data_IF_619494796028
#
_entry.id   IF_619494796028
#
_cell.length_a   1.000
_cell.length_b   1.000
_cell.length_c   1.000
_cell.angle_alpha   90.00
_cell.angle_beta   90.00
_cell.angle_gamma   90.00
#
_symmetry.space_group_name_H-M   'P 1'
#
loop_
_entity.id
_entity.type
_entity.pdbx_description
1 polymer ?
#
# COMPACT_ATOMS: atom_id res chain seq x y z
N UNK A 1 5.31 -12.28 -2.71
CA UNK A 1 5.59 -11.79 -3.86
C UNK A 1 4.10 -11.85 -4.78
N UNK A 2 3.38 -10.48 -4.65
CA UNK A 2 2.34 -10.55 -5.40
C UNK A 2 2.51 -10.84 -6.93
N UNK A 3 1.70 -11.45 -7.51
CA UNK A 3 1.40 -11.95 -8.84
C UNK A 3 0.78 -11.23 -9.60
N UNK A 4 0.04 -10.62 -9.11
CA UNK A 4 -0.76 -9.78 -9.85
C UNK A 4 -0.04 -8.61 -10.58
N UNK A 5 0.22 -8.19 -9.43
CA UNK A 5 1.22 -6.51 -9.85
C UNK A 5 2.17 -6.47 -10.53
N UNK A 6 2.50 -7.46 -11.22
CA UNK A 6 4.38 -7.48 -11.66
C UNK A 6 5.69 -7.44 -11.04
N UNK A 7 5.11 -7.18 -10.27
CA UNK A 7 6.50 -6.88 -8.98
C UNK A 7 7.69 -8.32 -8.52
N UNK A 8 7.23 -8.95 -9.51
CA UNK A 8 8.22 -10.64 -9.28
C UNK A 8 9.36 -10.15 -10.67
N UNK A 9 10.25 -9.46 -10.60
CA UNK A 9 11.99 -9.97 -11.35
C UNK A 9 12.12 -10.67 -10.57
N UNK A 10 12.87 -11.95 -10.64
CA UNK A 10 13.58 -12.61 -9.81
C UNK A 10 15.19 -12.34 -10.54
N UNK A 11 16.02 -11.89 -9.92
CA UNK A 11 17.43 -12.38 -10.80
C UNK A 11 17.67 -13.21 -9.91
N UNK A 12 18.77 -14.58 -10.94
CA UNK A 12 18.96 -15.17 -10.69
C UNK A 12 20.10 -15.41 -9.37
N UNK A 13 20.04 -16.46 -8.66
CA UNK A 13 20.77 -17.12 -7.32
C UNK A 13 21.12 -18.40 -7.77
N UNK A 14 21.87 -18.95 -7.90
CA UNK A 14 22.45 -20.97 -8.81
C UNK A 14 22.38 -20.91 -7.24
N UNK A 15 21.46 -21.80 -7.08
CA UNK A 15 21.01 -22.93 -5.70
C UNK A 15 21.40 -24.24 -6.27
N UNK A 16 22.01 -25.16 -6.06
CA UNK A 16 22.07 -26.38 -5.66
C UNK A 16 21.61 -27.29 -5.44
N UNK A 17 20.71 -28.38 -6.26
CA UNK A 17 19.48 -29.02 -6.47
C UNK A 17 19.70 -30.44 -5.54
N UNK A 18 20.06 -30.68 -4.83
CA UNK A 18 19.67 -32.40 -4.35
C UNK A 18 17.94 -33.04 -4.58
N UNK A 19 17.99 -33.80 -5.35
CA UNK A 19 16.83 -34.81 -5.73
C UNK A 19 16.76 -36.02 -5.15
N UNK A 20 16.12 -36.56 -4.14
CA UNK A 20 16.16 -37.85 -3.80
C UNK A 20 14.86 -38.28 -4.17
N UNK A 21 15.67 -39.86 -4.58
CA UNK A 21 13.95 -40.81 -5.56
C UNK A 21 14.23 -41.47 -4.78
N UNK A 22 12.81 -42.27 -3.96
CA UNK A 22 12.88 -43.44 -3.43
C UNK A 22 11.99 -44.86 -4.43
N UNK A 23 12.53 -45.61 -4.72
CA UNK A 23 12.73 -47.03 -5.26
C UNK A 23 12.18 -47.87 -4.31
N UNK A 24 11.00 -48.61 -4.24
CA UNK A 24 10.69 -49.46 -3.01
C UNK A 24 11.68 -50.67 -3.14
N UNK A 25 11.87 -50.98 -2.31
CA UNK A 25 12.49 -52.35 -1.55
C UNK A 25 13.94 -52.32 -1.87
N UNK A 26 14.75 -51.52 -1.01
CA UNK A 26 16.15 -52.48 -1.13
C UNK A 26 16.74 -50.62 -0.76
N UNK A 27 17.07 -50.49 0.83
CA UNK A 27 18.47 -49.89 1.16
C UNK A 27 18.62 -48.45 0.36
N UNK A 28 18.49 -47.31 1.63
CA UNK A 28 19.09 -45.99 1.05
C UNK A 28 20.59 -46.18 1.02
N UNK A 29 21.14 -45.42 -0.03
CA UNK A 29 22.68 -45.33 -0.51
C UNK A 29 22.89 -44.47 -0.90
N UNK A 30 24.26 -43.43 -0.45
CA UNK A 30 24.28 -42.40 -1.08
C UNK A 30 25.43 -42.30 -1.57
N UNK A 31 25.91 -41.88 -3.51
CA UNK A 31 26.90 -41.89 -4.22
C UNK A 31 27.18 -40.34 -4.23
N UNK A 32 28.43 -40.60 -3.90
CA UNK A 32 29.47 -39.44 -4.12
C UNK A 32 29.81 -39.66 -5.54
N UNK A 33 30.24 -39.12 -6.32
CA UNK A 33 30.54 -39.49 -7.47
C UNK A 33 31.45 -37.78 -8.24
N UNK A 34 32.85 -37.66 -7.76
CA UNK A 34 33.85 -37.06 -8.38
C UNK A 34 34.37 -37.81 -10.04
N UNK A 35 34.17 -37.07 -11.01
CA UNK A 35 35.03 -37.54 -11.90
C UNK A 35 35.10 -36.35 -12.88
N UNK A 36 36.56 -36.34 -13.09
CA UNK A 36 37.60 -35.40 -14.32
C UNK A 36 38.02 -36.54 -14.98
N UNK A 37 37.13 -36.56 -16.25
CA UNK A 37 37.06 -37.02 -17.08
C UNK A 37 36.81 -36.28 -18.59
N UNK A 38 38.42 -36.20 -19.42
CA UNK A 38 38.14 -35.23 -20.98
C UNK A 38 38.00 -36.77 -21.47
N UNK A 39 36.47 -36.50 -21.98
CA UNK A 39 36.09 -37.21 -23.44
C UNK A 39 35.28 -36.20 -24.33
N UNK A 40 35.90 -35.76 -25.37
CA UNK A 40 35.27 -35.27 -26.65
C UNK A 40 33.88 -36.26 -27.30
N UNK A 41 32.75 -35.85 -26.84
CA UNK A 41 31.98 -36.63 -27.68
C UNK A 41 30.66 -34.79 -28.13
N UNK A 42 30.77 -35.12 -29.87
CA UNK A 42 29.65 -33.85 -30.32
C UNK A 42 28.32 -35.29 -30.06
N UNK A 43 27.68 -34.04 -29.12
CA UNK A 43 25.95 -34.54 -28.91
C UNK A 43 25.31 -33.14 -29.77
N UNK A 44 25.03 -33.53 -30.84
CA UNK A 44 23.39 -32.98 -31.31
C UNK A 44 22.67 -32.97 -30.39
N UNK A 45 22.49 -32.05 -29.39
CA UNK A 45 21.24 -31.52 -28.67
C UNK A 45 20.50 -30.90 -29.44
N UNK A 46 19.33 -31.74 -29.30
CA UNK A 46 17.72 -31.15 -30.88
C UNK A 46 17.23 -30.04 -29.14
N UNK A 47 17.40 -28.82 -29.60
CA UNK A 47 16.93 -27.40 -28.44
C UNK A 47 15.16 -28.34 -27.99
N UNK A 48 15.34 -28.55 -26.99
CA UNK A 48 13.98 -28.99 -26.21
C UNK A 48 13.79 -27.13 -25.86
N UNK A 49 13.13 -26.26 -26.71
CA UNK A 49 12.49 -25.12 -26.11
C UNK A 49 11.41 -25.52 -24.87
N UNK A 50 11.94 -25.18 -24.02
CA UNK A 50 10.56 -25.39 -22.60
C UNK A 50 9.84 -24.09 -23.47
N UNK A 51 9.41 -23.32 -24.19
CA UNK A 51 8.38 -22.63 -24.08
C UNK A 51 7.83 -22.19 -22.31
N UNK A 52 7.96 -21.57 -22.02
CA UNK A 52 6.98 -20.88 -20.73
C UNK A 52 6.57 -20.12 -21.49
N UNK A 53 4.99 -20.37 -21.25
CA UNK A 53 4.34 -18.82 -21.58
C UNK A 53 4.44 -17.91 -21.31
N UNK A 54 5.29 -17.14 -21.69
CA UNK A 54 5.83 -15.45 -21.83
C UNK A 54 4.94 -15.12 -22.14
N UNK A 55 3.73 -14.44 -21.20
CA UNK A 55 2.75 -13.83 -21.65
C UNK A 55 3.56 -12.23 -22.51
N UNK A 56 3.20 -12.27 -24.03
CA UNK A 56 3.41 -11.02 -24.88
C UNK A 56 3.24 -10.01 -24.33
N UNK A 57 4.28 -8.94 -23.98
CA UNK A 57 4.23 -7.55 -23.06
C UNK A 57 2.66 -7.13 -23.74
N UNK A 58 2.08 -7.05 -24.53
CA UNK A 58 0.98 -6.79 -25.32
C UNK A 58 -0.29 -7.41 -24.68
N UNK A 59 -0.03 -8.86 -24.18
CA UNK A 59 -1.26 -9.43 -23.34
C UNK A 59 -1.16 -9.33 -22.19
N UNK A 60 0.32 -9.12 -21.76
CA UNK A 60 -0.08 -8.10 -20.01
C UNK A 60 -0.66 -7.25 -19.78
N UNK A 61 -0.14 -6.40 -20.92
CA UNK A 61 -1.33 -4.80 -20.68
C UNK A 61 -2.67 -5.21 -20.99
N UNK A 62 -3.26 -5.57 -21.79
CA UNK A 62 -4.21 -6.23 -21.78
C UNK A 62 -5.14 -6.58 -20.61
N UNK A 63 -4.78 -7.45 -20.04
CA UNK A 63 -4.95 -8.35 -18.71
C UNK A 63 -4.56 -7.05 -17.36
N UNK A 64 -3.55 -6.55 -17.53
CA UNK A 64 -3.76 -5.64 -16.41
C UNK A 64 -4.43 -4.15 -16.74
N UNK A 65 -4.28 -4.12 -18.06
CA UNK A 65 -5.75 -2.73 -17.90
C UNK A 65 -7.16 -3.83 -17.87
N UNK A 66 -7.45 -4.88 -18.31
CA UNK A 66 -8.57 -5.16 -17.93
C UNK A 66 -8.98 -5.50 -16.26
N UNK A 67 -8.00 -5.87 -15.45
CA UNK A 67 -7.88 -6.07 -14.16
C UNK A 67 -8.43 -4.26 -13.43
N UNK A 68 -7.45 -3.30 -14.11
CA UNK A 68 -7.80 -1.81 -13.64
C UNK A 68 -8.95 -1.81 -14.21
N UNK A 69 -9.69 -1.49 -15.37
CA UNK A 69 -10.82 -1.15 -15.39
C UNK A 69 -12.33 -1.80 -14.43
N UNK A 70 -12.19 -2.72 -14.12
CA UNK A 70 -12.98 -3.45 -13.27
C UNK A 70 -13.05 -2.59 -11.80
N UNK A 71 -11.41 -2.95 -11.48
CA UNK A 71 -11.23 -2.25 -9.74
C UNK A 71 -12.18 -0.77 -10.01
N UNK A 72 -11.99 -0.35 -10.92
CA UNK A 72 -12.26 1.56 -11.40
C UNK A 72 -14.11 1.53 -11.34
N UNK A 73 -14.52 0.32 -12.05
CA UNK A 73 -15.64 0.35 -12.00
C UNK A 73 -16.35 0.34 -10.44
N UNK A 74 -15.91 -0.99 -9.60
CA UNK A 74 -16.04 -0.77 -8.45
C UNK A 74 -15.60 -0.06 -7.51
N UNK A 75 -14.43 1.02 -7.84
CA UNK A 75 -14.12 2.17 -6.90
C UNK A 75 -15.26 3.13 -7.32
N UNK A 76 -15.81 3.56 -8.61
CA UNK A 76 -16.68 4.25 -8.64
C UNK A 76 -18.15 3.91 -7.81
N UNK A 77 -18.31 3.17 -7.94
CA UNK A 77 -19.72 2.16 -7.25
C UNK A 77 -19.47 2.50 -5.34
N UNK A 78 -18.70 2.21 -5.29
CA UNK A 78 -18.15 2.84 -3.63
C UNK A 78 -17.97 4.22 -3.14
N UNK A 79 -17.80 5.00 -4.41
CA UNK A 79 -17.86 6.62 -4.01
C UNK A 79 -19.80 6.62 -4.28
N UNK A 80 -19.94 6.08 -4.76
CA UNK A 80 -21.80 6.48 -4.93
C UNK A 80 -22.01 6.38 -3.60
N UNK A 81 -21.80 5.29 -2.70
CA UNK A 81 -22.16 4.79 -1.37
C UNK A 81 -21.71 5.48 -0.67
N UNK A 82 -20.64 6.13 -0.75
CA UNK A 82 -20.49 7.48 0.24
C UNK A 82 -20.71 9.02 0.16
N UNK A 83 -21.35 9.33 -1.38
CA UNK A 83 -22.05 9.60 -1.57
C UNK A 83 -23.62 10.54 -0.75
N UNK A 84 -23.63 9.25 -1.28
CA UNK A 84 -25.36 8.62 -0.63
C UNK A 84 -25.58 9.06 0.66
N UNK A 85 -24.55 8.96 1.28
CA UNK A 85 -24.11 8.57 2.79
C UNK A 85 -23.60 10.17 3.14
N UNK A 86 -23.04 10.55 2.09
CA UNK A 86 -22.40 12.03 3.03
C UNK A 86 -20.91 11.77 3.62
N UNK A 87 -20.53 10.99 3.38
CA UNK A 87 -19.13 10.45 3.90
C UNK A 87 -17.83 10.88 3.48
N UNK A 88 -17.33 11.59 3.65
CA UNK A 88 -16.01 12.10 3.40
C UNK A 88 -15.21 10.82 3.67
N UNK A 89 -14.45 10.29 2.27
CA UNK A 89 -13.23 9.25 2.07
C UNK A 89 -12.24 9.59 1.96
N UNK A 90 -11.24 9.27 2.45
CA UNK A 90 -9.64 9.53 2.78
C UNK A 90 -8.45 7.96 2.42
N UNK A 91 -7.99 8.03 1.93
CA UNK A 91 -7.14 7.32 1.29
C UNK A 91 -5.85 7.43 1.94
N UNK A 92 -5.28 6.64 3.18
CA UNK A 92 -3.87 7.12 3.40
C UNK A 92 -3.08 5.93 3.09
N UNK A 93 -2.35 6.37 2.37
CA UNK A 93 -0.73 6.01 2.01
C UNK A 93 0.52 6.40 2.78
N UNK A 94 0.99 5.25 2.78
CA UNK A 94 3.01 5.63 3.37
C UNK A 94 3.55 4.75 3.22
N UNK A 95 4.73 4.92 3.15
CA UNK A 95 5.43 3.74 4.04
C UNK A 95 5.25 2.63 5.24
N UNK A 96 5.81 1.96 5.55
CA UNK A 96 5.52 1.29 6.62
C UNK A 96 6.32 1.90 7.99
N UNK A 97 5.36 2.35 9.01
CA UNK A 97 5.71 3.15 10.47
C UNK A 97 6.10 4.85 10.00
N UNK A 98 5.39 5.24 8.95
CA UNK A 98 5.49 6.40 8.71
C UNK A 98 4.32 7.21 9.28
N UNK A 99 3.24 6.62 10.70
CA UNK A 99 2.54 7.00 11.69
C UNK A 99 1.55 7.15 11.52
N UNK A 100 0.59 7.01 9.93
CA UNK A 100 -0.73 6.59 9.73
C UNK A 100 -2.09 6.43 10.75
N UNK A 101 -1.66 5.42 11.46
CA UNK A 101 -2.33 4.79 12.79
C UNK A 101 -2.48 5.82 14.13
N UNK A 102 -1.11 6.39 14.21
CA UNK A 102 -0.95 7.42 15.05
C UNK A 102 -1.48 8.47 14.80
N UNK A 103 -1.56 8.62 13.48
CA UNK A 103 -2.40 10.19 13.10
C UNK A 103 -4.25 9.71 13.24
N UNK A 104 -4.51 9.05 12.82
CA UNK A 104 -5.87 8.20 13.16
C UNK A 104 -6.49 8.28 14.38
N UNK A 105 -5.54 7.79 15.48
CA UNK A 105 -5.73 8.28 17.31
C UNK A 105 -5.89 9.45 17.42
N UNK A 106 -4.97 10.36 16.65
CA UNK A 106 -4.84 11.41 17.20
C UNK A 106 -6.59 12.20 16.73
N UNK A 107 -6.49 11.89 15.60
CA UNK A 107 -7.77 12.43 14.95
C UNK A 107 -8.79 12.03 15.39
N UNK A 108 -9.04 10.90 15.71
CA UNK A 108 -10.65 10.31 16.63
C UNK A 108 -10.23 11.00 17.45
N UNK A 109 -9.47 11.05 18.83
CA UNK A 109 -9.76 11.96 19.92
C UNK A 109 -9.80 13.34 20.12
N UNK A 110 -9.17 13.41 18.73
CA UNK A 110 -9.78 15.45 18.96
C UNK A 110 -11.22 15.67 18.12
N UNK A 111 -11.74 14.52 17.22
CA UNK A 111 -13.00 14.96 16.82
C UNK A 111 -14.58 13.95 17.80
N UNK A 112 -13.36 13.04 18.76
CA UNK A 112 -14.68 13.17 19.70
C UNK A 112 -15.99 13.31 19.96
N UNK A 113 -17.16 13.17 19.44
CA UNK A 113 -18.48 13.44 19.50
C UNK A 113 -18.70 14.95 18.43
N UNK A 114 -17.85 15.08 18.04
CA UNK A 114 -18.19 15.87 16.55
C UNK A 114 -18.47 15.56 15.53
N UNK A 115 -17.57 14.68 14.98
CA UNK A 115 -17.91 13.53 14.11
C UNK A 115 -17.64 12.11 13.95
N UNK A 116 -18.59 11.23 13.59
CA UNK A 116 -19.11 9.65 13.37
C UNK A 116 -17.67 9.29 12.45
N UNK A 117 -16.41 8.35 13.08
CA UNK A 117 -15.35 7.86 12.12
C UNK A 117 -15.52 6.62 12.52
N UNK A 118 -15.47 6.04 10.98
CA UNK A 118 -15.17 4.80 10.72
C UNK A 118 -13.65 4.50 10.19
N UNK A 119 -13.13 3.42 10.44
CA UNK A 119 -11.79 3.20 9.63
C UNK A 119 -11.85 1.73 8.88
N UNK A 120 -11.22 1.54 7.80
CA UNK A 120 -11.60 0.24 7.16
C UNK A 120 -9.06 0.28 7.08
N UNK A 121 -8.94 -0.95 7.59
CA UNK A 121 -7.36 -0.95 7.67
C UNK A 121 -7.04 -2.23 7.00
N UNK A 122 -5.81 -1.85 6.27
CA UNK A 122 -4.95 -2.77 5.48
C UNK A 122 -4.04 -3.18 6.13
N UNK A 123 -3.83 -4.42 6.71
CA UNK A 123 -2.96 -5.10 7.42
C UNK A 123 -2.62 -6.38 6.71
N UNK A 124 -0.73 -6.84 6.48
CA UNK A 124 -0.71 -8.18 5.98
C UNK A 124 -1.24 -9.33 6.73
N UNK A 125 -1.13 -9.41 8.33
CA UNK A 125 -1.39 -10.62 8.99
C UNK A 125 -1.88 -9.68 10.48
N UNK A 126 -1.79 -8.39 11.05
CA UNK A 126 -2.44 -8.34 12.47
C UNK A 126 -3.49 -7.80 12.70
N UNK A 127 -4.10 -7.71 13.76
CA UNK A 127 -5.37 -6.36 13.99
C UNK A 127 -4.56 -5.43 14.91
N UNK A 128 -3.08 -5.67 14.91
CA UNK A 128 -2.85 -4.34 16.24
C UNK A 128 -3.31 -3.15 16.02
N UNK A 129 -3.25 -2.50 14.71
CA UNK A 129 -3.77 -1.38 14.65
C UNK A 129 -5.29 -0.61 14.61
N UNK A 130 -6.15 -2.26 13.69
CA UNK A 130 -7.50 -1.51 14.04
C UNK A 130 -7.66 -2.24 15.39
N UNK A 131 -7.25 -2.74 16.45
CA UNK A 131 -7.43 -2.37 17.70
C UNK A 131 -6.97 -1.07 18.14
N UNK A 132 -5.79 -0.66 18.07
CA UNK A 132 -5.45 0.83 18.36
C UNK A 132 -6.52 2.21 17.92
N UNK A 133 -6.80 1.06 17.12
CA UNK A 133 -8.13 2.54 16.45
C UNK A 133 -9.42 2.40 16.92
N UNK A 134 -10.12 1.38 17.64
CA UNK A 134 -11.21 0.76 18.17
C UNK A 134 -10.93 1.05 19.62
N UNK A 135 -9.79 1.44 20.36
CA UNK A 135 -9.66 2.02 21.57
C UNK A 135 -9.49 3.48 21.69
N UNK A 136 -9.05 4.11 20.46
CA UNK A 136 -9.33 5.36 20.41
C UNK A 136 -10.81 5.57 20.39
N UNK A 137 -11.64 5.31 19.82
CA UNK A 137 -13.45 5.51 19.85
C UNK A 137 -13.64 5.24 18.55
N UNK A 138 -13.08 5.02 17.27
CA UNK A 138 -13.89 4.88 16.37
C UNK A 138 -14.34 3.42 16.13
N UNK A 139 -15.19 3.29 15.16
CA UNK A 139 -15.51 1.80 14.38
C UNK A 139 -14.21 1.64 13.27
N UNK A 140 -13.53 0.02 13.37
CA UNK A 140 -12.49 -0.17 12.56
C UNK A 140 -13.30 -1.76 12.10
N UNK A 141 -13.07 -2.20 10.69
CA UNK A 141 -13.19 -3.25 10.25
C UNK A 141 -11.33 -3.38 9.36
N UNK A 142 -10.90 -4.53 9.79
CA UNK A 142 -9.45 -4.81 9.31
C UNK A 142 -9.70 -5.54 7.98
N UNK A 143 -8.81 -5.65 7.16
CA UNK A 143 -9.38 -6.15 5.74
C UNK A 143 -7.45 -7.27 6.29
N UNK A 144 -7.21 -8.35 6.09
CA UNK A 144 -6.42 -9.26 6.12
C UNK A 144 -5.49 -9.60 4.61
N UNK A 145 -4.69 -8.47 4.36
CA UNK A 145 -4.37 -8.93 2.90
C UNK A 145 -3.32 -10.20 2.38
N UNK A 146 -2.92 -10.60 3.69
CA UNK A 146 -2.08 -12.02 3.44
C UNK A 146 -0.77 -11.49 2.49
N UNK A 147 -0.45 -11.74 1.40
CA UNK A 147 0.12 -11.55 0.15
C UNK A 147 0.06 -10.32 -0.45
N UNK A 148 -0.74 -9.65 -0.24
CA UNK A 148 -1.15 -8.27 -1.52
C UNK A 148 -0.97 -7.18 -0.75
N UNK A 149 0.11 -6.42 -1.27
CA UNK A 149 0.54 -4.92 -0.73
C UNK A 149 -0.05 -3.82 -0.96
N UNK A 150 -1.52 -4.10 -1.48
CA UNK A 150 -2.54 -2.72 -1.60
C UNK A 150 -3.76 -3.38 -1.24
N UNK A 151 -4.68 -2.16 -1.11
CA UNK A 151 -6.13 -2.81 -1.07
C UNK A 151 -6.96 -2.68 -2.52
N UNK A 152 -7.67 -2.97 -2.76
CA UNK A 152 -8.70 -2.65 -4.01
C UNK A 152 -9.82 -2.48 -3.54
N UNK A 153 -10.65 -2.06 -4.52
CA UNK A 153 -11.93 -1.63 -5.00
C UNK A 153 -13.04 -2.67 -3.70
N UNK A 154 -12.71 -3.91 -4.88
CA UNK A 154 -13.50 -4.53 -4.16
C UNK A 154 -12.95 -5.23 -2.49
N UNK A 155 -12.01 -5.50 -1.72
CA UNK A 155 -11.62 -5.47 -0.71
C UNK A 155 -12.41 -4.26 0.10
N UNK A 156 -12.52 -3.11 -0.13
CA UNK A 156 -13.28 -1.55 0.11
C UNK A 156 -14.90 -1.99 0.35
N UNK A 157 -15.32 -2.73 -0.95
CA UNK A 157 -16.31 -2.72 -0.61
C UNK A 157 -16.89 -3.72 -0.16
N UNK A 158 -16.80 -4.65 0.12
CA UNK A 158 -16.81 -6.20 1.22
C UNK A 158 -16.83 -5.59 2.88
N UNK A 159 -15.49 -4.39 2.44
CA UNK A 159 -15.41 -4.29 4.20
C UNK A 159 -16.52 -3.54 4.37
N UNK A 160 -17.02 -1.95 3.82
CA UNK A 160 -18.38 -1.85 3.77
C UNK A 160 -19.68 -2.75 4.57
N UNK A 161 -19.96 -3.82 4.01
CA UNK A 161 -20.97 -4.05 4.82
C UNK A 161 -20.43 -4.61 6.39
N UNK A 162 -19.59 -4.01 7.08
CA UNK A 162 -19.30 -4.17 8.14
C UNK A 162 -19.09 -2.98 8.76
N UNK A 163 -19.53 -2.05 8.32
CA UNK A 163 -19.53 -0.56 8.96
C UNK A 163 -20.66 0.25 8.83
N UNK A 164 -21.12 1.23 9.48
CA UNK A 164 -22.34 1.59 9.67
C UNK A 164 -22.27 3.17 8.77
N UNK A 165 -22.37 3.23 7.18
CA UNK A 165 -22.47 4.68 7.28
C UNK A 165 -23.32 5.44 7.52
N UNK A 166 -24.17 5.70 7.71
CA UNK A 166 -25.43 6.17 8.16
C UNK A 166 -24.69 6.78 9.47
N UNK A 167 -23.85 6.45 10.60
CA UNK A 167 -23.45 6.95 11.51
C UNK A 167 -22.27 7.26 11.12
N UNK A 168 -21.80 7.47 10.39
CA UNK A 168 -19.89 7.56 9.61
C UNK A 168 -19.81 8.80 8.96
N UNK A 169 -19.11 10.38 9.16
CA UNK A 169 -18.91 11.32 8.69
C UNK A 169 -17.68 11.34 8.05
N UNK A 170 -16.70 10.86 8.82
CA UNK A 170 -14.98 10.91 7.93
C UNK A 170 -15.41 9.26 8.19
N UNK A 171 -14.66 8.48 6.70
CA UNK A 171 -13.97 6.90 6.50
C UNK A 171 -12.69 7.02 5.85
N UNK A 172 -11.77 6.95 6.95
CA UNK A 172 -10.37 6.82 6.45
C UNK A 172 -10.42 5.00 5.88
N UNK A 173 -9.36 5.01 4.87
CA UNK A 173 -8.61 3.85 4.38
C UNK A 173 -7.02 4.29 4.89
N UNK A 174 -7.41 2.82 5.86
CA UNK A 174 -6.12 3.14 6.05
C UNK A 174 -4.79 2.01 5.35
N UNK A 175 -4.05 1.93 3.96
CA UNK A 175 -3.63 1.56 3.14
C UNK A 175 -2.34 1.17 3.64
N UNK A 176 -2.15 -0.48 3.36
CA UNK A 176 -0.97 -1.46 3.38
C UNK A 176 0.05 -0.63 3.33
N UNK A 177 0.99 -0.74 4.27
CA UNK A 177 2.53 0.41 4.07
C UNK A 177 3.19 -0.08 2.66
N UNK A 178 2.56 0.41 1.99
CA UNK A 178 3.66 0.67 0.69
C UNK A 178 3.87 2.04 -0.19
N UNK A 179 4.57 2.64 -1.33
CA UNK A 179 4.99 3.52 -1.65
C UNK A 179 4.57 3.38 -3.43
N UNK A 180 4.25 2.20 -3.66
CA UNK A 180 3.79 1.67 -5.24
C UNK A 180 2.55 1.26 -5.59
N UNK A 181 2.23 -0.22 -4.80
CA UNK A 181 1.37 -0.19 -5.12
C UNK A 181 -0.29 0.06 -5.41
N UNK A 182 -0.42 0.63 -3.63
CA UNK A 182 -1.35 1.31 -3.55
C UNK A 182 -1.87 2.95 -4.35
N UNK A 183 -1.12 3.79 -5.18
CA UNK A 183 -1.19 4.47 -5.88
C UNK A 183 -1.42 3.89 -7.30
N UNK A 184 -1.72 2.77 -7.33
CA UNK A 184 -2.05 1.82 -8.81
C UNK A 184 -3.71 2.14 -8.63
N UNK A 185 -4.37 1.79 -7.25
CA UNK A 185 -5.55 1.02 -7.68
C UNK A 185 -6.46 2.62 -6.96
N UNK A 186 -7.48 3.06 -7.81
CA UNK A 186 -8.92 3.76 -7.05
C UNK A 186 -9.69 2.46 -6.25
N UNK A 187 -9.83 3.45 -5.03
CA UNK A 187 -10.83 2.80 -3.70
C UNK A 187 -12.27 3.17 -3.35
N UNK A 188 -12.62 4.00 -4.67
CA UNK A 188 -13.77 5.09 -4.27
C UNK A 188 -13.61 6.51 -3.39
N UNK A 189 -12.30 6.44 -2.95
CA UNK A 189 -11.73 7.82 -1.95
C UNK A 189 -12.15 9.19 -2.69
N UNK A 190 -12.78 10.10 -1.70
CA UNK A 190 -12.57 11.38 -2.49
C UNK A 190 -11.12 12.05 -2.37
N UNK A 191 -10.00 11.50 -1.18
CA UNK A 191 -8.94 12.41 -1.17
C UNK A 191 -7.89 11.39 -0.95
N UNK A 192 -7.19 11.22 -1.65
CA UNK A 192 -5.34 10.65 -1.25
C UNK A 192 -4.45 11.43 -0.77
N UNK A 193 -4.17 11.06 0.77
CA UNK A 193 -3.36 11.50 1.52
C UNK A 193 -2.20 10.86 1.90
N UNK A 194 -1.33 11.00 1.66
CA UNK A 194 0.16 10.96 1.68
C UNK A 194 1.17 10.93 2.99
N UNK A 195 1.15 10.02 3.71
CA UNK A 195 2.07 10.44 5.02
C UNK A 195 3.87 10.14 4.23
N UNK A 196 4.48 11.15 4.72
CA UNK A 196 6.18 11.46 3.85
C UNK A 196 6.67 11.65 5.57
N UNK A 197 7.21 10.20 6.27
CA UNK A 197 7.82 10.98 7.54
C UNK A 197 9.32 11.36 7.90
N UNK A 198 9.89 12.17 8.55
CA UNK A 198 11.00 12.63 8.31
C UNK A 198 11.99 11.37 8.50
N UNK A 199 11.97 10.34 9.10
CA UNK A 199 13.00 9.10 9.10
C UNK A 199 13.27 8.44 7.95
N UNK A 200 12.11 8.83 6.88
CA UNK A 200 12.17 7.89 5.27
C UNK A 200 13.41 8.80 4.30
N UNK A 201 13.73 10.36 4.84
CA UNK A 201 14.86 10.72 4.32
C UNK A 201 13.69 12.20 2.75
N UNK A 202 14.17 13.05 2.63
CA UNK A 202 13.75 13.95 2.42
C UNK A 202 13.34 14.01 0.00
N UNK A 203 13.98 12.91 -0.31
CA UNK A 203 14.20 12.11 -1.54
C UNK A 203 13.22 11.12 -2.15
N UNK A 204 11.97 10.88 -1.38
CA UNK A 204 10.98 9.79 -1.44
C UNK A 204 10.55 10.64 -2.29
N UNK A 205 9.89 11.72 -2.45
CA UNK A 205 8.81 12.21 -3.28
C UNK A 205 9.69 12.08 -5.18
N UNK A 206 10.91 12.39 -5.09
CA UNK A 206 11.47 11.95 -6.50
C UNK A 206 11.48 10.53 -6.57
N UNK A 207 11.78 9.39 -5.55
CA UNK A 207 12.30 8.07 -5.69
C UNK A 207 10.93 6.94 -6.54
N UNK A 208 9.41 7.87 -5.60
CA UNK A 208 8.21 7.06 -5.41
C UNK A 208 7.33 8.48 -6.51
N UNK A 209 7.39 8.96 -7.51
CA UNK A 209 6.67 9.95 -8.05
C UNK A 209 5.02 9.60 -8.12
N UNK A 210 4.67 8.01 -8.65
CA UNK A 210 3.27 8.19 -8.78
C UNK A 210 2.78 8.38 -7.69
N UNK A 211 2.91 8.01 -6.54
CA UNK A 211 2.38 8.19 -5.08
C UNK A 211 1.92 9.33 -5.04
N UNK A 212 2.95 10.51 -5.08
CA UNK A 212 3.02 11.83 -5.11
C UNK A 212 2.55 12.77 -5.83
N UNK A 213 2.30 12.21 -7.63
CA UNK A 213 1.69 12.72 -8.10
C UNK A 213 0.20 12.64 -8.05
N UNK A 214 -0.34 12.04 -7.44
CA UNK A 214 -1.51 11.42 -6.75
C UNK A 214 -2.20 12.43 -5.52
N UNK A 215 -1.29 12.29 -4.79
CA UNK A 215 -1.41 12.94 -3.58
C UNK A 215 -2.56 14.23 -3.33
N UNK A 216 -3.69 14.28 -3.08
CA UNK A 216 -3.96 15.24 -2.82
C UNK A 216 -3.81 16.36 -1.60
N UNK A 217 -2.78 15.31 -0.69
CA UNK A 217 -2.63 15.99 0.45
C UNK A 217 -1.34 15.37 0.51
N UNK A 218 -0.12 16.08 1.15
CA UNK A 218 1.41 15.46 1.72
C UNK A 218 1.38 15.86 2.92
N UNK A 219 1.46 15.06 3.83
CA UNK A 219 1.51 14.72 5.32
C UNK A 219 3.42 15.11 5.55
N UNK A 220 3.95 15.58 6.06
CA UNK A 220 5.54 15.45 6.37
C UNK A 220 5.34 15.28 7.91
N UNK A 221 5.05 13.75 8.12
CA UNK A 221 5.03 13.38 9.47
C UNK A 221 6.31 13.11 10.21
N UNK A 222 5.77 12.80 11.92
CA UNK A 222 6.93 12.80 12.70
C UNK A 222 8.00 14.28 12.94
N UNK A 223 7.48 15.15 12.50
CA UNK A 223 7.81 17.30 12.34
C UNK A 223 9.32 17.14 13.33
N UNK A 224 9.24 16.28 15.06
CA UNK A 224 9.54 16.98 15.55
C UNK A 224 11.05 16.04 15.99
N UNK A 225 11.28 15.22 14.78
CA UNK A 225 12.30 14.44 14.56
C UNK A 225 12.95 15.10 14.09
N UNK A 226 12.93 15.62 12.72
CA UNK A 226 13.34 16.72 11.70
C UNK A 226 15.15 16.63 12.12
N UNK A 227 15.24 17.72 13.24
CA UNK A 227 16.42 17.99 13.56
C UNK A 227 17.68 16.76 13.81
N UNK A 228 17.23 15.45 13.79
CA UNK A 228 18.14 14.41 14.29
C UNK A 228 18.02 13.61 12.91
N UNK A 229 17.07 13.86 11.65
CA UNK A 229 17.38 13.19 10.85
C UNK A 229 18.01 13.85 9.81
N UNK A 230 18.36 14.66 9.86
CA UNK A 230 18.92 15.61 8.52
C UNK A 230 17.89 16.02 7.32
N UNK A 231 16.71 15.89 7.61
CA UNK A 231 15.75 16.16 7.09
C UNK A 231 15.50 17.81 6.28
N UNK A 232 15.60 17.72 5.25
CA UNK A 232 14.98 19.01 4.79
C UNK A 232 13.59 19.20 4.47
N UNK A 233 12.57 19.94 4.96
CA UNK A 233 11.64 19.79 4.63
C UNK A 233 11.23 20.49 3.35
N UNK A 234 11.84 21.69 3.29
CA UNK A 234 12.13 22.61 1.94
C UNK A 234 11.86 21.49 0.49
N UNK A 235 12.85 21.29 0.96
CA UNK A 235 13.36 20.20 -0.64
C UNK A 235 12.29 19.27 -0.41
N UNK A 236 11.48 18.38 0.44
CA UNK A 236 10.66 17.53 0.35
C UNK A 236 9.55 18.04 -0.54
N UNK A 237 9.32 19.46 -0.04
CA UNK A 237 8.51 20.26 -0.15
C UNK A 237 8.11 20.57 -1.87
N UNK A 238 9.49 20.77 -2.03
CA UNK A 238 9.62 21.32 -3.97
C UNK A 238 9.62 20.11 -4.19
N UNK A 239 9.99 18.99 -4.40
CA UNK A 239 9.91 17.76 -4.60
C UNK A 239 8.17 17.52 -4.58
N UNK A 240 7.40 17.40 -4.00
CA UNK A 240 6.11 16.98 -3.97
C UNK A 240 5.55 18.04 -4.98
N UNK A 241 5.65 19.78 -4.85
CA UNK A 241 5.07 20.32 -6.34
C UNK A 241 5.75 20.26 -7.19
N UNK A 242 6.58 19.91 -7.51
CA UNK A 242 7.22 19.61 -8.66
C UNK A 242 6.47 18.24 -9.50
N UNK A 243 5.54 16.98 -8.46
CA UNK A 243 5.44 16.51 -9.39
C UNK A 243 3.83 16.89 -9.43
N UNK A 244 3.03 17.37 -8.08
CA UNK A 244 1.96 17.77 -8.53
C UNK A 244 1.82 19.27 -7.57
N UNK A 245 1.82 20.18 -8.86
CA UNK A 245 1.46 21.99 -8.04
C UNK A 245 0.49 22.06 -7.43
N UNK A 246 -1.00 21.30 -7.56
CA UNK A 246 -1.93 21.92 -6.49
C UNK A 246 -1.57 20.55 -5.36
N UNK A 247 -0.89 20.11 -5.12
CA UNK A 247 -1.02 19.22 -3.87
C UNK A 247 -0.77 20.17 -2.32
N UNK A 248 -1.59 19.87 -1.61
CA UNK A 248 -1.32 20.57 -0.44
C UNK A 248 -0.35 19.97 0.89
N UNK A 249 0.21 20.50 1.51
CA UNK A 249 1.08 19.99 2.26
C UNK A 249 1.03 20.44 3.83
N UNK A 250 0.97 19.56 4.31
CA UNK A 250 1.19 20.01 6.22
C UNK A 250 2.25 18.98 6.75
N UNK A 251 3.35 20.03 7.40
CA UNK A 251 4.33 19.42 8.07
C UNK A 251 3.33 19.48 9.66
N UNK A 252 3.37 18.15 9.99
CA UNK A 252 2.93 17.99 11.43
C UNK A 252 3.70 17.07 12.35
N UNK A 253 3.58 16.42 13.84
CA UNK A 253 4.05 15.56 14.40
C UNK A 253 2.48 15.29 15.20
N UNK A 254 2.14 14.15 14.63
CA UNK A 254 0.46 13.67 15.54
C UNK A 254 0.83 13.15 16.94
N UNK A 255 1.98 12.54 17.31
CA UNK A 255 2.45 12.13 19.36
C UNK A 255 2.69 13.30 19.91
N UNK A 256 3.25 14.12 19.19
CA UNK A 256 3.73 15.65 20.31
C UNK A 256 2.08 16.86 20.45
N UNK A 257 1.11 16.56 19.02
CA UNK A 257 0.64 17.39 18.49
C UNK A 257 0.87 19.25 17.89
N UNK A 258 2.10 18.47 17.71
CA UNK A 258 2.91 19.25 16.59
C UNK A 258 1.81 19.97 15.58
N UNK A 259 1.03 21.14 15.08
CA UNK A 259 0.43 21.16 13.89
C UNK A 259 -0.41 20.35 13.85
N UNK A 260 -0.99 19.51 14.68
CA UNK A 260 -2.34 18.39 14.48
C UNK A 260 -3.42 19.48 14.00
N UNK A 261 -3.79 20.93 14.57
CA UNK A 261 -5.06 21.30 14.07
C UNK A 261 -4.89 21.78 12.51
N UNK A 262 -4.24 22.25 11.60
CA UNK A 262 -4.07 22.40 10.63
C UNK A 262 -5.02 20.73 9.88
N UNK A 263 -4.31 19.54 10.41
CA UNK A 263 -5.11 18.75 9.27
C UNK A 263 -6.48 18.57 9.61
N UNK A 264 -6.66 18.55 11.46
CA UNK A 264 -8.25 18.64 12.18
C UNK A 264 -9.52 19.87 11.11
N UNK A 265 -8.14 21.24 11.06
CA UNK A 265 -8.87 22.29 10.09
C UNK A 265 -9.00 21.65 8.42
N UNK A 266 -8.05 21.18 7.85
CA UNK A 266 -8.33 20.77 6.67
C UNK A 266 -9.74 19.56 6.54
N UNK A 267 -9.65 18.79 7.42
CA UNK A 267 -10.52 17.95 7.04
C UNK A 267 -11.96 18.32 7.52
N UNK A 268 -11.97 19.57 8.43
CA UNK A 268 -13.60 19.84 8.64
C UNK A 268 -14.05 20.92 7.33
N UNK A 269 -13.32 21.65 6.78
CA UNK A 269 -13.50 22.12 5.71
C UNK A 269 -13.64 20.95 4.43
N UNK A 270 -12.76 20.10 4.02
CA UNK A 270 -13.09 19.41 3.18
C UNK A 270 -14.50 18.31 3.13
N UNK A 271 -15.24 18.15 4.60
CA UNK A 271 -16.47 17.94 5.21
C UNK A 271 -17.60 18.32 5.07
N UNK A 272 -17.36 19.72 4.99
CA UNK A 272 -18.31 20.87 4.70
C UNK A 272 -18.51 21.07 3.50
N UNK A 273 -17.92 20.74 2.39
CA UNK A 273 -17.83 20.75 0.96
C UNK A 273 -18.43 19.43 0.48
N UNK A 274 -18.28 18.34 1.15
CA UNK A 274 -18.95 17.46 0.77
C UNK A 274 -20.84 16.91 0.99
#
# INVERSE_FOLDING_TARGET
>A
MCKDCGCSMNLNEHGEHSHAHSHGDLGEHTHHHSHAHEHAHEHTHGEHSHAHPTLTEQKTIEVIGKILSKNDAQAQHNREHFNENRVLCLNLMSSPGSGKTTLLEATIKAFKGKFGISVIEGDLETENDAKRVREAGANAYQITTGQSCHLDAFMVHNALHHLNLGDTDLLFIENVGNLVCPASYDLGEHLNVVLLSVTEGDDKPAKYPVMFRKADLVIISKADLAAHFDFDTEKATKECKKLNPKVDIIVLDAKSGTNLELWLKFLQLKKELC
#
